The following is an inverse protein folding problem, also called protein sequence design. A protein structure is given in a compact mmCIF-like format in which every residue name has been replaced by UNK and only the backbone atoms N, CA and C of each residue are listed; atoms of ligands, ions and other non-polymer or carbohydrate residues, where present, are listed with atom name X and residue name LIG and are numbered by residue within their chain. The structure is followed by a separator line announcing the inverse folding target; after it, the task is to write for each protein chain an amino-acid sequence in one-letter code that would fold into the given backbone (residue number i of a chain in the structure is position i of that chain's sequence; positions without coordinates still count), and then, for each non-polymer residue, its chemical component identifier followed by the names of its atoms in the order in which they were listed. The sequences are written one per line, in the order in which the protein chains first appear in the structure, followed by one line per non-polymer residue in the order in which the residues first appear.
data_IF_570141729451
#
_entry.id   IF_570141729451
#
_cell.length_a   1.000
_cell.length_b   1.000
_cell.length_c   1.000
_cell.angle_alpha   90.00
_cell.angle_beta   90.00
_cell.angle_gamma   90.00
#
_symmetry.space_group_name_H-M   'P 1'
#
loop_
_entity.id
_entity.type
_entity.pdbx_description
1 polymer ?
#
# COMPACT_ATOMS: atom_id res chain seq x y z
N UNK A 1 -51.10 -58.92 -14.36
CA UNK A 1 -51.24 -59.29 -15.51
C UNK A 1 -50.17 -58.95 -16.79
N UNK A 2 -49.24 -59.73 -17.15
CA UNK A 2 -47.90 -60.25 -18.04
C UNK A 2 -47.22 -58.60 -18.44
N UNK A 3 -46.45 -58.60 -18.22
CA UNK A 3 -44.93 -58.19 -19.28
C UNK A 3 -45.11 -58.92 -20.73
N UNK A 4 -44.41 -58.61 -21.39
CA UNK A 4 -42.92 -58.92 -22.21
C UNK A 4 -42.21 -58.02 -22.36
N UNK A 5 -41.13 -58.70 -21.88
CA UNK A 5 -39.24 -57.80 -22.66
C UNK A 5 -39.42 -58.65 -23.92
N UNK A 6 -38.42 -57.89 -25.01
CA UNK A 6 -37.38 -58.05 -26.00
C UNK A 6 -37.07 -57.21 -26.66
N UNK A 7 -36.00 -56.70 -26.47
CA UNK A 7 -34.52 -56.70 -26.72
C UNK A 7 -33.57 -56.60 -28.52
N UNK A 8 -32.84 -56.60 -28.23
CA UNK A 8 -31.52 -56.46 -29.08
C UNK A 8 -31.41 -54.92 -30.03
N UNK A 9 -30.36 -53.77 -29.99
CA UNK A 9 -28.65 -54.50 -29.99
C UNK A 9 -28.04 -53.31 -30.23
N UNK A 10 -27.68 -52.96 -28.79
CA UNK A 10 -25.66 -52.55 -29.06
C UNK A 10 -24.89 -52.35 -30.36
N UNK A 11 -24.40 -50.70 -29.14
CA UNK A 11 -23.11 -50.86 -30.09
C UNK A 11 -22.61 -50.14 -28.41
N UNK A 12 -21.50 -51.24 -27.99
CA UNK A 12 -20.70 -50.53 -27.46
C UNK A 12 -19.18 -49.77 -27.54
N UNK A 13 -18.64 -49.17 -27.31
CA UNK A 13 -17.24 -48.56 -27.08
C UNK A 13 -17.37 -47.94 -25.74
N UNK A 14 -16.70 -48.14 -24.87
CA UNK A 14 -14.83 -48.58 -24.71
C UNK A 14 -14.37 -46.81 -25.02
N UNK A 15 -13.94 -46.22 -23.38
CA UNK A 15 -13.66 -46.38 -22.34
C UNK A 15 -12.54 -46.11 -22.54
N UNK A 16 -12.17 -44.78 -21.72
CA UNK A 16 -11.06 -44.15 -21.27
C UNK A 16 -11.65 -42.78 -19.92
N UNK A 17 -11.06 -43.87 -18.67
CA UNK A 17 -11.16 -42.45 -17.54
C UNK A 17 -9.59 -41.91 -17.56
N UNK A 18 -9.46 -40.68 -17.95
CA UNK A 18 -8.01 -40.36 -17.59
C UNK A 18 -8.93 -38.86 -16.48
N UNK A 19 -8.27 -38.71 -15.40
CA UNK A 19 -8.58 -38.33 -14.09
C UNK A 19 -7.49 -36.88 -14.80
N UNK A 20 -8.54 -35.78 -14.94
CA UNK A 20 -7.52 -34.57 -15.09
C UNK A 20 -7.55 -34.13 -13.38
N UNK A 21 -6.44 -34.77 -12.97
CA UNK A 21 -5.58 -34.31 -11.60
C UNK A 21 -4.97 -33.02 -12.17
N UNK A 22 -5.69 -31.77 -12.01
CA UNK A 22 -5.35 -30.95 -12.29
C UNK A 22 -4.52 -30.56 -11.11
N UNK A 23 -3.50 -30.57 -10.19
CA UNK A 23 -2.36 -30.12 -9.54
C UNK A 23 -2.53 -28.93 -9.22
N UNK A 24 -3.59 -28.34 -8.72
CA UNK A 24 -3.18 -26.99 -8.07
C UNK A 24 -2.17 -27.45 -7.15
N UNK A 25 -1.24 -27.30 -7.46
CA UNK A 25 0.23 -26.51 -6.29
C UNK A 25 -0.22 -25.64 -5.58
N UNK A 26 -1.07 -25.40 -4.15
CA UNK A 26 -1.52 -24.47 -3.58
C UNK A 26 0.07 -24.06 -2.90
N UNK A 27 0.68 -22.78 -3.98
CA UNK A 27 1.59 -22.22 -3.79
C UNK A 27 1.77 -22.19 -1.68
N UNK A 28 2.52 -22.61 -0.78
CA UNK A 28 2.79 -22.47 0.35
C UNK A 28 2.72 -21.25 0.53
N UNK A 29 1.58 -19.80 0.68
CA UNK A 29 1.31 -18.50 0.87
C UNK A 29 0.34 -18.48 1.62
N UNK A 30 0.13 -18.93 2.60
CA UNK A 30 -1.10 -19.01 3.56
C UNK A 30 -1.32 -17.32 3.48
N UNK A 31 -3.01 -17.66 3.71
CA UNK A 31 -3.44 -15.84 3.14
C UNK A 31 -3.33 -14.82 3.95
N UNK A 32 -2.19 -14.25 4.18
CA UNK A 32 -1.79 -13.28 5.56
C UNK A 32 -3.07 -12.90 6.00
N UNK A 33 -3.28 -12.64 7.13
CA UNK A 33 -4.34 -11.89 7.91
C UNK A 33 -4.27 -11.17 9.34
N UNK A 34 -5.16 -9.53 8.30
CA UNK A 34 -4.35 -8.66 9.17
C UNK A 34 -5.00 -8.97 10.86
N UNK A 35 -6.08 -9.27 11.01
CA UNK A 35 -5.81 -9.60 12.54
C UNK A 35 -5.27 -10.65 13.20
N UNK A 36 -4.83 -11.58 12.95
CA UNK A 36 -3.33 -11.98 13.18
C UNK A 36 -2.14 -11.62 13.12
N UNK A 37 -2.20 -10.67 12.44
CA UNK A 37 -1.19 -9.87 12.12
C UNK A 37 -0.53 -9.09 13.21
N UNK A 38 1.04 -9.16 13.49
CA UNK A 38 1.29 -7.96 14.90
C UNK A 38 1.39 -6.98 14.22
N UNK A 39 1.39 -5.70 15.02
CA UNK A 39 1.41 -4.60 15.16
C UNK A 39 3.28 -4.10 14.65
N UNK A 40 3.70 -3.59 14.04
CA UNK A 40 5.08 -2.80 13.66
C UNK A 40 5.13 -2.07 14.87
N UNK A 41 6.70 -2.05 15.57
CA UNK A 41 6.98 -1.69 16.21
C UNK A 41 7.60 -0.02 16.24
N UNK A 42 7.48 0.87 17.04
CA UNK A 42 7.80 2.14 16.72
C UNK A 42 9.45 2.50 15.71
N UNK A 43 10.17 1.71 16.42
CA UNK A 43 11.47 1.00 15.68
C UNK A 43 11.62 0.75 14.38
N UNK A 44 10.76 0.20 13.64
CA UNK A 44 10.47 -0.74 12.56
C UNK A 44 9.66 0.55 11.77
N UNK A 45 9.00 1.43 12.51
CA UNK A 45 8.34 2.48 11.58
C UNK A 45 9.37 3.25 11.21
N UNK A 46 9.68 3.96 12.47
CA UNK A 46 11.08 4.84 12.44
C UNK A 46 12.01 4.58 11.20
N UNK A 47 12.60 3.03 11.62
CA UNK A 47 13.48 2.66 10.12
C UNK A 47 12.56 2.60 8.70
N UNK A 48 11.70 2.31 8.77
CA UNK A 48 11.09 2.24 7.57
C UNK A 48 10.50 3.41 6.47
N UNK A 49 9.92 4.70 7.57
CA UNK A 49 10.14 6.14 6.91
C UNK A 49 10.95 7.09 7.00
N UNK A 50 11.77 6.92 8.25
CA UNK A 50 12.88 7.46 8.58
C UNK A 50 14.11 8.51 7.28
N UNK A 51 14.43 9.08 7.16
CA UNK A 51 15.38 9.97 6.10
C UNK A 51 14.83 9.32 5.05
N UNK A 52 13.37 8.70 4.28
CA UNK A 52 12.94 8.87 3.21
C UNK A 52 11.81 9.67 2.46
N UNK A 53 11.72 9.72 0.97
CA UNK A 53 10.77 10.07 0.79
C UNK A 53 9.82 9.20 0.25
N UNK A 54 8.50 9.33 0.43
CA UNK A 54 7.22 7.99 0.02
C UNK A 54 6.90 8.75 -1.54
N UNK A 55 7.01 8.11 -3.02
CA UNK A 55 6.80 9.10 -4.04
C UNK A 55 5.77 8.32 -4.74
N UNK A 56 4.90 8.89 -5.11
CA UNK A 56 3.84 8.57 -5.66
C UNK A 56 3.48 9.58 -7.21
N UNK A 57 2.35 8.45 -8.23
CA UNK A 57 2.37 9.20 -9.35
C UNK A 57 2.61 10.99 -9.58
N UNK A 58 2.28 11.32 -8.80
CA UNK A 58 1.97 13.28 -8.93
C UNK A 58 2.36 14.02 -7.70
N UNK A 59 3.19 13.02 -7.09
CA UNK A 59 4.06 13.67 -5.41
C UNK A 59 5.00 12.95 -5.05
N UNK A 60 5.36 13.62 -4.03
CA UNK A 60 6.18 13.42 -3.18
C UNK A 60 6.14 13.50 -1.18
N UNK A 61 6.28 12.51 -0.43
CA UNK A 61 6.56 13.66 0.92
C UNK A 61 7.84 12.83 1.43
N UNK A 62 8.58 13.60 2.27
CA UNK A 62 9.79 13.30 3.09
C UNK A 62 9.70 13.57 4.42
N UNK A 63 9.92 11.94 5.20
CA UNK A 63 9.92 12.13 6.55
C UNK A 63 11.37 12.48 6.85
N UNK A 64 11.42 13.11 7.48
CA UNK A 64 12.97 13.83 7.97
C UNK A 64 13.07 13.52 9.48
N UNK A 65 13.91 12.85 9.86
CA UNK A 65 14.19 12.55 11.02
C UNK A 65 14.94 13.65 11.92
N UNK A 66 15.45 14.52 11.43
CA UNK A 66 15.59 16.06 11.89
C UNK A 66 14.05 16.46 12.74
N UNK A 67 13.87 16.86 13.47
CA UNK A 67 12.66 17.79 14.04
C UNK A 67 11.15 16.58 13.64
N UNK A 68 11.89 15.58 13.44
CA UNK A 68 10.26 15.08 12.90
C UNK A 68 9.49 15.31 11.86
N UNK A 69 10.23 16.64 11.01
CA UNK A 69 10.03 17.00 9.84
C UNK A 69 8.94 16.61 8.81
N UNK A 70 7.82 16.75 8.59
CA UNK A 70 7.17 16.04 7.10
C UNK A 70 6.99 17.20 6.19
N UNK A 71 7.47 17.03 4.98
CA UNK A 71 7.48 18.16 3.72
C UNK A 71 7.16 17.18 3.05
N UNK A 72 6.25 17.81 2.16
CA UNK A 72 5.60 17.49 0.57
C UNK A 72 5.43 18.27 -0.65
N UNK A 73 5.27 17.50 -1.74
CA UNK A 73 4.49 18.39 -3.03
C UNK A 73 3.53 17.43 -3.49
N UNK A 74 2.35 17.67 -4.04
CA UNK A 74 1.36 17.21 -4.66
C UNK A 74 0.98 18.10 -5.92
N UNK A 75 1.09 17.65 -6.78
CA UNK A 75 0.22 17.33 -7.73
C UNK A 75 -1.35 16.93 -8.40
N UNK A 76 -2.03 16.23 -7.39
CA UNK A 76 -2.78 16.33 -7.91
C UNK A 76 -4.01 16.58 -8.91
N UNK A 77 -5.04 16.03 -9.37
CA UNK A 77 -5.71 17.12 -10.39
C UNK A 77 -5.24 18.22 -11.05
N UNK A 78 -4.25 18.03 -11.23
CA UNK A 78 -3.30 19.58 -12.12
C UNK A 78 -3.35 20.43 -11.06
N UNK A 79 -3.06 20.47 -9.94
CA UNK A 79 -3.19 21.60 -9.15
C UNK A 79 -1.93 21.62 -8.16
N UNK A 80 -0.60 22.30 -7.92
CA UNK A 80 0.35 21.98 -7.15
C UNK A 80 0.18 22.66 -5.99
N UNK A 81 0.34 21.97 -5.10
CA UNK A 81 0.40 21.96 -3.86
C UNK A 81 1.57 21.48 -3.14
N UNK A 82 2.32 21.80 -1.97
CA UNK A 82 2.87 21.85 -1.06
C UNK A 82 2.49 21.82 0.41
N UNK A 83 3.10 20.96 1.62
CA UNK A 83 2.48 20.34 2.73
C UNK A 83 4.22 20.54 3.54
N UNK A 84 3.83 22.03 4.82
CA UNK A 84 4.84 21.77 5.44
C UNK A 84 4.30 20.93 7.03
N UNK A 85 5.04 20.27 7.75
CA UNK A 85 4.81 19.37 9.33
C UNK A 85 5.36 18.76 9.86
N UNK A 86 4.57 17.96 10.42
CA UNK A 86 5.10 16.84 11.04
C UNK A 86 4.51 15.89 11.30
N UNK A 87 6.14 14.78 11.39
CA UNK A 87 5.51 13.32 11.16
C UNK A 87 5.83 13.05 12.54
N UNK A 88 4.69 11.38 13.13
CA UNK A 88 4.60 11.20 14.64
C UNK A 88 4.37 9.60 14.59
N UNK A 89 4.50 8.83 15.38
CA UNK A 89 3.78 7.63 15.45
C UNK A 89 3.10 7.19 16.91
N UNK A 90 1.85 7.08 16.87
CA UNK A 90 0.96 7.31 18.26
C UNK A 90 -0.07 6.36 18.50
N UNK A 91 1.12 4.84 18.23
CA UNK A 91 0.76 3.59 18.92
C UNK A 91 1.21 2.59 18.29
N UNK A 92 1.15 1.77 18.45
CA UNK A 92 1.59 -0.25 17.67
C UNK A 92 0.81 0.41 16.23
N UNK A 93 2.11 -0.21 15.52
CA UNK A 93 1.97 0.12 14.16
C UNK A 93 1.57 0.96 13.38
N UNK A 94 1.37 2.37 14.06
CA UNK A 94 0.92 3.34 13.85
C UNK A 94 1.37 4.81 13.61
N UNK A 95 1.80 5.30 12.25
CA UNK A 95 2.10 6.45 11.47
C UNK A 95 1.37 7.54 10.93
N UNK A 96 1.73 8.60 11.69
CA UNK A 96 0.56 9.79 10.83
C UNK A 96 2.13 10.71 10.34
N UNK A 97 1.16 11.61 10.00
CA UNK A 97 1.53 12.97 9.47
C UNK A 97 0.87 14.27 9.31
N UNK A 98 1.13 15.18 9.84
CA UNK A 98 0.21 16.59 9.88
C UNK A 98 0.91 17.46 9.27
N UNK A 99 0.19 18.22 8.25
CA UNK A 99 1.12 19.06 7.32
C UNK A 99 -0.11 20.41 7.38
N UNK A 100 0.15 21.53 7.18
CA UNK A 100 -0.34 22.63 6.87
C UNK A 100 0.30 22.87 5.21
N UNK A 101 -1.19 22.45 4.53
CA UNK A 101 -1.06 22.19 2.44
C UNK A 101 -1.58 23.82 2.07
N UNK A 102 -0.60 24.40 1.35
CA UNK A 102 -0.65 25.55 0.62
C UNK A 102 -0.98 25.34 -0.74
N UNK A 103 -1.89 25.91 -1.26
CA UNK A 103 -1.79 25.64 -2.85
C UNK A 103 -2.64 27.36 -3.06
N UNK A 104 -2.86 27.42 -4.31
CA UNK A 104 -3.04 29.03 -4.91
C UNK A 104 -4.54 29.55 -4.39
N UNK A 105 -5.76 28.47 -3.51
CA UNK A 105 -6.66 28.70 -3.75
C UNK A 105 -6.80 28.62 -2.15
N UNK A 106 -5.55 28.67 -1.61
CA UNK A 106 -4.98 29.00 0.27
C UNK A 106 -4.62 27.51 0.90
N UNK A 107 -4.72 28.03 2.32
CA UNK A 107 -4.11 27.05 3.09
C UNK A 107 -5.03 26.10 3.81
N UNK A 108 -4.47 25.01 3.85
CA UNK A 108 -5.42 24.14 5.07
C UNK A 108 -4.71 23.09 6.15
N UNK A 109 -4.84 22.78 6.86
CA UNK A 109 -3.85 21.16 8.02
C UNK A 109 -4.91 20.13 7.25
N UNK A 110 -4.13 19.45 6.82
CA UNK A 110 -4.51 17.86 7.15
C UNK A 110 -3.82 16.83 7.78
N UNK A 111 -4.67 15.81 7.99
CA UNK A 111 -3.93 14.67 8.63
C UNK A 111 -3.87 13.48 8.36
N UNK A 112 -2.94 12.64 7.88
CA UNK A 112 -2.93 11.55 7.20
C UNK A 112 -2.07 10.19 8.48
N UNK A 113 -3.12 9.11 8.50
CA UNK A 113 -2.62 8.19 9.11
C UNK A 113 -2.76 7.13 8.31
N UNK A 114 -1.79 6.25 8.99
CA UNK A 114 -1.79 4.60 8.07
C UNK A 114 -1.02 3.63 9.25
N UNK A 115 -1.85 2.66 9.28
CA UNK A 115 -1.39 1.63 10.31
C UNK A 115 -0.79 0.40 9.40
N UNK A 116 -0.19 -0.14 10.54
CA UNK A 116 1.10 -1.14 9.70
C UNK A 116 0.77 -2.30 10.65
N UNK A 117 0.89 -3.47 10.04
CA UNK A 117 0.95 -5.13 10.58
C UNK A 117 1.72 -5.67 9.84
N UNK A 118 2.66 -6.54 10.42
CA UNK A 118 3.53 -8.29 9.96
C UNK A 118 3.54 -9.11 10.46
N UNK A 119 3.39 -10.15 9.36
CA UNK A 119 2.91 -11.44 9.53
C UNK A 119 4.02 -12.06 8.54
N UNK A 120 5.01 -13.43 8.86
CA UNK A 120 5.99 -13.94 8.31
C UNK A 120 6.85 -13.23 7.13
N UNK A 121 7.50 -11.79 7.86
CA UNK A 121 7.87 -10.95 6.95
C UNK A 121 7.02 -9.92 5.88
N UNK A 122 6.16 -10.38 5.35
CA UNK A 122 5.11 -9.39 4.98
C UNK A 122 4.31 -8.03 6.01
N UNK A 123 4.74 -6.82 4.91
CA UNK A 123 3.93 -6.06 6.06
C UNK A 123 2.31 -5.47 5.06
N UNK A 124 1.79 -5.16 6.07
CA UNK A 124 0.33 -5.00 5.15
C UNK A 124 0.42 -3.33 6.23
N UNK A 125 -0.15 -2.39 5.22
CA UNK A 125 -0.58 -1.56 5.32
C UNK A 125 -2.53 -1.38 5.36
N UNK A 126 -2.80 0.18 6.30
CA UNK A 126 -4.29 0.30 6.22
C UNK A 126 -4.22 1.94 6.03
N UNK A 127 -5.01 2.57 5.36
CA UNK A 127 -5.32 3.62 5.65
C UNK A 127 -6.24 4.27 6.48
N UNK A 128 -6.45 5.10 7.86
CA UNK A 128 -6.87 5.47 8.68
C UNK A 128 -8.02 6.18 8.30
N UNK A 129 -9.22 6.35 9.35
CA UNK A 129 -9.90 5.78 9.73
C UNK A 129 -10.43 4.47 8.42
N UNK A 130 -10.70 4.48 7.76
CA UNK A 130 -11.68 3.59 6.99
C UNK A 130 -11.11 2.99 5.54
N UNK A 131 -9.97 2.90 5.31
CA UNK A 131 -9.25 2.22 4.52
C UNK A 131 -9.34 0.66 4.43
N UNK A 132 -8.49 0.18 3.57
CA UNK A 132 -8.93 -1.82 3.57
C UNK A 132 -7.29 -1.63 3.56
N UNK A 133 -7.16 -3.02 4.55
CA UNK A 133 -5.98 -3.64 4.46
C UNK A 133 -5.25 -4.31 3.07
N UNK A 134 -4.00 -3.77 2.79
CA UNK A 134 -3.36 -4.50 1.83
C UNK A 134 -2.25 -4.63 1.87
N UNK A 135 -0.98 -5.70 1.45
CA UNK A 135 0.51 -5.72 1.17
C UNK A 135 0.97 -4.39 0.61
N UNK A 136 1.46 -3.69 1.23
CA UNK A 136 2.84 -2.69 1.72
C UNK A 136 3.46 -3.66 1.33
N UNK A 137 4.15 -4.43 1.51
CA UNK A 137 5.32 -5.15 1.11
C UNK A 137 5.36 -6.99 1.64
N UNK A 138 5.63 -7.35 0.42
CA UNK A 138 5.62 -9.32 0.16
C UNK A 138 7.08 -9.44 0.58
N UNK A 139 7.51 -10.87 1.28
CA UNK A 139 8.69 -11.50 1.39
C UNK A 139 8.83 -12.77 0.83
N UNK A 140 10.02 -12.76 -0.42
CA UNK A 140 10.57 -11.62 -0.44
C UNK A 140 9.57 -10.41 -0.99
N UNK A 141 10.24 -9.29 -0.88
CA UNK A 141 9.66 -8.28 -1.78
C UNK A 141 9.80 -8.42 -2.98
N UNK A 142 8.86 -7.30 -3.61
CA UNK A 142 8.14 -7.26 -5.25
C UNK A 142 8.27 -6.37 -5.71
N UNK A 143 9.06 -6.05 -7.25
CA UNK A 143 9.29 -4.81 -8.04
C UNK A 143 8.11 -3.54 -7.51
N UNK A 144 6.89 -4.12 -7.78
CA UNK A 144 5.49 -3.70 -7.97
C UNK A 144 4.87 -2.81 -5.91
N UNK A 145 5.79 -3.27 -5.14
CA UNK A 145 5.19 -3.00 -3.80
C UNK A 145 5.73 -1.48 -3.66
N UNK A 146 4.30 -1.75 -2.80
CA UNK A 146 4.16 -0.01 -2.25
C UNK A 146 5.03 0.45 -1.45
N UNK A 147 6.12 -0.61 -0.98
CA UNK A 147 6.93 0.04 -0.10
C UNK A 147 8.40 0.04 -1.28
N UNK A 148 8.54 -0.39 -2.40
CA UNK A 148 9.24 0.17 -3.28
C UNK A 148 9.34 1.86 -3.27
N UNK A 149 8.20 2.34 -3.06
CA UNK A 149 8.25 3.89 -3.39
C UNK A 149 8.74 4.80 -2.25
N UNK A 150 9.51 3.61 -1.14
CA UNK A 150 9.74 4.39 0.05
C UNK A 150 11.34 4.54 -0.58
N UNK A 151 12.04 5.49 -1.24
CA UNK A 151 13.34 5.51 -1.19
C UNK A 151 14.10 6.59 -0.66
N UNK A 152 15.56 6.14 0.06
CA UNK A 152 16.07 6.93 1.05
C UNK A 152 16.71 8.29 0.08
N UNK A 153 16.73 9.12 0.48
CA UNK A 153 17.08 10.80 0.20
C UNK A 153 15.88 11.58 0.37
N UNK A 154 15.81 13.04 -0.18
CA UNK A 154 15.09 13.67 -0.49
C UNK A 154 14.52 14.37 -1.71
N UNK A 155 13.93 13.74 -1.81
CA UNK A 155 13.20 13.80 -3.62
C UNK A 155 12.23 15.07 -3.46
N UNK A 156 11.74 15.79 -2.47
CA UNK A 156 11.07 16.56 -2.36
C UNK A 156 11.33 17.73 -2.54
N UNK A 157 12.16 18.24 -1.87
CA UNK A 157 13.04 19.51 -1.84
C UNK A 157 13.14 20.05 -3.65
N UNK A 158 13.36 19.90 -4.15
CA UNK A 158 14.11 20.64 -5.17
C UNK A 158 12.34 21.16 -5.93
N UNK A 159 11.49 20.04 -6.34
CA UNK A 159 9.85 20.57 -6.36
C UNK A 159 9.59 21.29 -5.46
N UNK A 160 9.20 21.07 -4.04
CA UNK A 160 8.46 21.62 -3.22
C UNK A 160 9.44 23.19 -3.23
N UNK A 161 10.15 23.41 -3.13
CA UNK A 161 11.09 25.03 -3.61
C UNK A 161 10.17 25.96 -4.77
N UNK A 162 10.29 25.27 -6.05
CA UNK A 162 9.65 25.44 -7.14
C UNK A 162 8.12 25.83 -7.29
N UNK A 163 7.39 25.12 -6.11
CA UNK A 163 5.55 25.42 -6.16
C UNK A 163 5.95 26.60 -4.99
N UNK A 164 7.07 26.63 -4.00
CA UNK A 164 6.62 27.33 -2.74
C UNK A 164 7.01 29.22 -3.95
N UNK A 165 7.98 28.77 -4.82
CA UNK A 165 8.24 30.25 -5.65
C UNK A 165 7.42 30.84 -6.38
N UNK A 166 6.57 30.19 -6.55
CA UNK A 166 5.11 30.56 -7.80
C UNK A 166 3.97 30.46 -6.71
N UNK A 167 3.81 30.28 -5.56
CA UNK A 167 2.54 30.29 -4.94
C UNK A 167 3.03 31.97 -4.07
N UNK A 168 4.26 32.52 -3.99
CA UNK A 168 4.32 33.34 -3.38
C UNK A 168 4.68 34.62 -4.48
N UNK A 169 4.49 33.96 -5.48
CA UNK A 169 4.21 35.24 -6.34
C UNK A 169 2.76 35.48 -6.87
N UNK A 170 1.96 34.55 -6.50
CA UNK A 170 0.54 34.65 -6.85
C UNK A 170 -0.33 35.24 -5.66
N UNK A 171 0.26 35.68 -4.46
CA UNK A 171 -0.34 36.51 -3.26
C UNK A 171 -0.08 38.23 -3.84
#
# INVERSE_FOLDING_TARGET
MNSPLRTLSLIVAVGVAMGSATSLAEAAGGRVNPQGATPLTHKELYNLYGQKSWIWKTGAGYFSVRERRFTAWSNENGTPSYGVGRWFITGPGKLCFRAEWHAEAGSAPATTCFSHRKQGGVILQKREPAGEWYVFKNAPANADDEFTKLRRGNYVRARLAGIEARLDKAE
#
